data_IF_422218555450
#
_entry.id   IF_422218555450
#
_cell.length_a   1.000
_cell.length_b   1.000
_cell.length_c   1.000
_cell.angle_alpha   90.00
_cell.angle_beta   90.00
_cell.angle_gamma   90.00
#
_symmetry.space_group_name_H-M   'P 1'
#
loop_
_entity.id
_entity.type
_entity.pdbx_description
1 polymer ?
#
# COMPACT_ATOMS: atom_id res chain seq x y z
N UNK A 1 19.91 -2.44 -15.29
CA UNK A 1 19.79 -3.49 -16.38
C UNK A 1 19.19 -4.93 -15.31
N UNK A 2 18.00 -5.30 -15.30
CA UNK A 2 17.60 -6.49 -14.64
C UNK A 2 18.34 -7.78 -15.36
N UNK A 3 18.56 -8.66 -14.69
CA UNK A 3 19.17 -9.79 -15.32
C UNK A 3 18.15 -11.12 -15.46
N UNK A 4 18.35 -12.08 -16.40
CA UNK A 4 17.19 -12.89 -16.56
C UNK A 4 16.74 -13.94 -15.53
N UNK A 5 17.61 -13.79 -14.23
CA UNK A 5 16.96 -14.46 -13.02
C UNK A 5 15.90 -13.85 -11.65
N UNK A 6 15.85 -12.65 -12.08
CA UNK A 6 15.02 -11.47 -11.37
C UNK A 6 13.41 -12.04 -10.93
N UNK A 7 13.74 -12.39 -9.90
CA UNK A 7 12.25 -12.32 -9.06
C UNK A 7 11.79 -11.25 -9.73
N UNK A 8 10.48 -11.68 -9.99
CA UNK A 8 9.41 -10.12 -9.68
C UNK A 8 9.84 -9.17 -8.26
N UNK A 9 9.79 -8.26 -8.62
CA UNK A 9 10.71 -7.53 -7.53
C UNK A 9 9.12 -6.71 -7.13
N UNK A 10 8.03 -6.31 -7.58
CA UNK A 10 6.90 -5.35 -7.15
C UNK A 10 5.74 -6.02 -8.40
N UNK A 11 4.81 -6.40 -7.50
CA UNK A 11 3.66 -7.05 -8.01
C UNK A 11 2.92 -5.99 -8.48
N UNK A 12 2.63 -4.56 -7.91
CA UNK A 12 1.78 -3.90 -8.18
C UNK A 12 1.80 -2.18 -7.59
N UNK A 13 1.03 -1.52 -8.15
CA UNK A 13 1.10 0.02 -7.42
C UNK A 13 -0.39 0.65 -7.82
N UNK A 14 -0.32 1.92 -7.42
CA UNK A 14 -1.62 2.47 -7.25
C UNK A 14 -1.31 3.92 -6.81
N UNK A 15 -1.26 5.15 -7.52
CA UNK A 15 -1.55 6.43 -7.47
C UNK A 15 -2.99 7.29 -6.60
N UNK A 16 -2.71 7.60 -5.43
CA UNK A 16 -3.57 8.53 -4.63
C UNK A 16 -4.02 9.73 -5.21
N UNK A 17 -4.94 10.57 -4.68
CA UNK A 17 -5.48 11.91 -4.97
C UNK A 17 -4.26 12.65 -4.19
N UNK A 18 -3.62 12.09 -3.25
CA UNK A 18 -2.71 13.15 -2.58
C UNK A 18 -1.51 13.52 -2.93
N UNK A 19 -1.28 12.22 -4.11
CA UNK A 19 0.44 12.50 -4.94
C UNK A 19 1.25 11.48 -4.32
N UNK A 20 0.20 10.20 -3.35
CA UNK A 20 1.56 9.32 -3.13
C UNK A 20 1.13 8.14 -4.19
N UNK A 21 2.48 7.64 -4.80
CA UNK A 21 2.32 5.87 -4.91
C UNK A 21 2.46 4.92 -4.24
N UNK A 22 1.90 4.18 -4.06
CA UNK A 22 1.46 2.95 -3.12
C UNK A 22 2.14 1.67 -4.27
N UNK A 23 3.04 0.80 -3.33
CA UNK A 23 3.62 -0.16 -4.29
C UNK A 23 3.67 -1.51 -3.61
N UNK A 24 3.57 -2.45 -4.19
CA UNK A 24 3.34 -3.57 -3.55
C UNK A 24 4.93 -4.69 -3.64
N UNK A 25 6.27 -4.32 -3.31
CA UNK A 25 7.16 -5.29 -3.01
C UNK A 25 7.11 -6.62 -2.86
N UNK A 26 7.67 -7.60 -3.47
CA UNK A 26 7.50 -9.29 -3.55
C UNK A 26 7.38 -9.64 -1.76
N UNK A 27 9.01 -9.54 -1.94
CA UNK A 27 9.02 -9.99 -0.20
C UNK A 27 9.66 -9.29 0.78
N UNK A 28 8.91 -7.60 0.57
CA UNK A 28 8.69 -6.46 1.49
C UNK A 28 7.25 -6.20 1.87
N UNK A 29 7.48 -5.09 2.86
CA UNK A 29 6.18 -4.55 3.82
C UNK A 29 5.77 -3.50 2.02
N UNK A 30 4.47 -2.98 2.07
CA UNK A 30 3.86 -2.21 1.36
C UNK A 30 5.43 -0.95 1.74
N UNK A 31 5.14 -0.11 0.37
CA UNK A 31 5.77 1.03 0.49
C UNK A 31 4.87 2.26 -0.32
N UNK A 32 5.18 3.13 0.42
CA UNK A 32 4.81 4.29 -0.33
C UNK A 32 5.64 5.47 -0.70
N UNK A 33 5.44 6.22 -1.36
CA UNK A 33 6.27 7.25 -2.19
C UNK A 33 6.24 8.10 -2.65
N UNK A 34 6.69 9.90 -1.86
CA UNK A 34 6.28 10.82 -2.80
C UNK A 34 6.38 11.31 -4.07
N UNK A 35 5.11 11.21 -4.61
CA UNK A 35 5.37 11.86 -6.11
C UNK A 35 5.19 13.38 -6.29
N UNK A 36 4.78 13.95 -5.13
CA UNK A 36 4.40 15.76 -5.48
C UNK A 36 5.86 16.31 -5.87
N UNK A 37 5.95 17.35 -6.77
CA UNK A 37 6.87 18.18 -7.14
C UNK A 37 7.58 18.92 -5.26
N UNK A 38 8.91 19.11 -4.93
CA UNK A 38 9.44 19.57 -3.71
C UNK A 38 10.50 18.66 -3.12
N UNK A 39 10.76 19.10 -1.87
CA UNK A 39 11.94 18.74 -1.08
C UNK A 39 11.87 16.86 -0.97
N UNK A 40 10.67 16.72 -0.95
CA UNK A 40 10.25 15.54 -0.20
C UNK A 40 10.02 14.44 -1.48
N UNK A 41 10.48 14.57 -2.66
CA UNK A 41 9.78 14.11 -3.67
C UNK A 41 10.69 13.36 -4.26
N UNK A 42 10.05 12.07 -4.03
CA UNK A 42 10.99 10.22 -4.06
C UNK A 42 11.60 9.86 -2.75
N UNK A 43 10.52 10.89 -1.26
CA UNK A 43 10.76 10.19 -0.16
C UNK A 43 9.54 8.87 -0.14
N UNK A 44 10.36 7.97 0.63
CA UNK A 44 9.89 6.42 0.73
C UNK A 44 9.59 6.37 2.10
N UNK A 45 7.83 5.38 2.62
CA UNK A 45 7.66 5.22 3.82
C UNK A 45 7.46 3.88 3.76
N UNK A 46 7.48 3.12 4.37
CA UNK A 46 7.40 1.45 4.32
C UNK A 46 6.55 1.26 6.15
N UNK A 47 5.46 0.24 5.46
CA UNK A 47 4.06 0.09 6.11
C UNK A 47 4.77 -1.44 6.99
N UNK A 48 5.63 -1.20 8.22
CA UNK A 48 6.13 -2.48 8.59
C UNK A 48 5.16 -3.44 9.48
N UNK A 49 3.88 -2.63 10.07
CA UNK A 49 2.95 -3.54 11.28
C UNK A 49 1.51 -4.30 10.12
N UNK A 50 2.16 -4.88 10.17
CA UNK A 50 1.25 -6.21 9.15
C UNK A 50 1.00 -6.70 10.41
N UNK A 51 -0.78 -7.11 9.80
CA UNK A 51 -0.92 -7.90 10.53
C UNK A 51 -0.73 -9.17 10.70
N UNK A 52 -0.77 -10.29 12.26
CA UNK A 52 -0.62 -11.16 12.27
C UNK A 52 -0.84 -12.19 11.26
N UNK A 53 -1.60 -12.17 11.12
CA UNK A 53 -2.45 -13.29 9.83
C UNK A 53 -1.47 -13.39 8.23
N UNK A 54 -0.54 -12.23 8.05
CA UNK A 54 0.23 -12.19 6.87
C UNK A 54 1.84 -12.24 7.58
N UNK A 55 2.09 -13.36 7.17
CA UNK A 55 3.66 -13.87 7.76
C UNK A 55 4.93 -12.54 6.90
N UNK A 56 5.32 -11.95 8.14
CA UNK A 56 6.50 -11.00 7.62
C UNK A 56 7.58 -11.72 6.35
N UNK A 57 7.56 -12.91 6.41
CA UNK A 57 8.72 -13.58 5.86
C UNK A 57 8.17 -14.28 3.82
N UNK A 58 6.90 -14.33 4.37
CA UNK A 58 5.67 -14.73 2.66
C UNK A 58 6.24 -14.32 1.80
N UNK A 59 6.69 -14.95 0.54
CA UNK A 59 6.91 -14.38 -0.81
C UNK A 59 5.81 -13.83 -1.26
N UNK A 60 5.73 -12.94 -2.51
CA UNK A 60 4.66 -12.20 -3.15
C UNK A 60 3.32 -11.72 -1.90
N UNK A 61 4.08 -11.05 -1.31
CA UNK A 61 2.90 -10.94 -0.06
C UNK A 61 1.87 -9.95 -0.53
N UNK A 62 1.71 -9.45 -1.70
CA UNK A 62 0.87 -8.38 -2.40
C UNK A 62 0.89 -8.99 -3.19
N UNK A 63 -0.55 -8.81 -4.25
CA UNK A 63 -0.75 -9.05 -5.78
C UNK A 63 -1.63 -7.70 -6.14
N UNK A 64 -0.98 -6.95 -5.72
CA UNK A 64 -1.91 -5.29 -6.08
C UNK A 64 -3.11 -5.10 -4.97
N UNK A 65 -3.93 -3.52 -5.57
CA UNK A 65 -4.33 -3.31 -4.32
C UNK A 65 -5.34 -1.85 -4.98
N UNK A 66 -6.19 -1.88 -4.12
CA UNK A 66 -6.96 -0.20 -4.30
C UNK A 66 -6.86 0.43 -3.56
N UNK A 67 -6.83 1.83 -4.17
CA UNK A 67 -7.12 3.08 -2.89
C UNK A 67 -8.23 3.70 -3.04
N UNK A 68 -9.17 3.70 -1.65
CA UNK A 68 -10.12 4.20 -1.60
C UNK A 68 -10.25 5.76 -1.48
N UNK A 69 -11.77 6.47 -1.28
CA UNK A 69 -11.86 7.80 -1.15
C UNK A 69 -10.50 8.57 -0.20
N UNK A 70 -10.26 7.62 0.79
CA UNK A 70 -9.93 7.88 1.97
C UNK A 70 -8.50 7.82 1.64
N UNK A 71 -7.87 7.39 0.78
CA UNK A 71 -6.34 7.53 0.60
C UNK A 71 -5.80 6.03 1.36
N UNK A 72 -6.77 5.49 1.65
CA UNK A 72 -6.45 4.05 1.87
C UNK A 72 -5.69 2.56 1.28
N UNK A 73 -4.48 2.55 1.08
CA UNK A 73 -4.38 0.89 0.25
C UNK A 73 -5.21 -0.04 0.83
N UNK A 74 -5.73 -0.55 -0.31
CA UNK A 74 -6.55 -1.94 -0.10
C UNK A 74 -5.99 -3.21 -0.55
N UNK A 75 -5.05 -3.56 -0.32
CA UNK A 75 -4.13 -4.67 -0.67
C UNK A 75 -4.54 -6.13 -0.26
N UNK A 76 -4.16 -7.00 -1.35
CA UNK A 76 -4.84 -8.57 -1.58
C UNK A 76 -3.88 -9.43 -1.36
N UNK A 77 -3.42 -10.16 0.36
CA UNK A 77 -1.92 -10.71 0.10
C UNK A 77 -2.71 -12.25 -0.53
N UNK A 78 -1.66 -12.56 -0.68
CA UNK A 78 -1.41 -13.76 -1.37
C UNK A 78 -1.81 -14.89 -0.25
N UNK A 79 -2.98 -16.03 -0.82
CA UNK A 79 -3.59 -17.16 -0.33
C UNK A 79 -3.72 -16.73 1.71
N UNK A 80 -4.56 -15.29 1.23
CA UNK A 80 -5.22 -14.73 2.71
C UNK A 80 -6.35 -15.15 2.23
N UNK A 81 -7.44 -15.01 3.73
CA UNK A 81 -9.10 -14.92 3.63
C UNK A 81 -9.54 -13.72 3.81
N UNK A 82 -8.13 -12.30 3.68
CA UNK A 82 -9.39 -11.22 4.38
C UNK A 82 -7.83 -10.18 3.29
N UNK A 83 -8.56 -9.00 2.73
CA UNK A 83 -7.79 -8.13 2.56
C UNK A 83 -7.10 -7.15 3.66
N UNK A 84 -6.11 -6.21 3.77
CA UNK A 84 -5.76 -5.59 4.31
C UNK A 84 -5.65 -4.58 4.09
N UNK A 85 -6.03 -3.56 4.87
CA UNK A 85 -6.46 -2.03 4.68
C UNK A 85 -4.78 -1.48 5.21
N UNK A 86 -3.82 -0.81 4.53
CA UNK A 86 -2.50 -0.36 4.57
C UNK A 86 -2.68 1.21 4.75
N UNK A 87 -2.39 2.51 5.56
CA UNK A 87 -2.15 3.66 5.15
C UNK A 87 -1.58 4.44 6.78
N UNK A 88 -1.73 5.76 6.76
CA UNK A 88 -1.02 6.39 7.40
C UNK A 88 -2.19 6.92 8.63
N UNK A 89 -2.03 6.53 9.75
CA UNK A 89 -3.28 6.92 10.79
C UNK A 89 -2.74 8.24 11.01
N UNK A 90 -1.96 9.39 10.71
CA UNK A 90 -1.91 10.90 10.74
C UNK A 90 -2.28 11.27 9.30
N UNK A 91 -2.57 10.28 8.67
CA UNK A 91 -3.15 11.31 6.76
C UNK A 91 -5.05 10.97 7.01
N UNK A 92 -5.05 9.93 7.55
CA UNK A 92 -6.73 8.98 7.66
C UNK A 92 -7.11 10.60 8.14
N UNK A 93 -8.22 10.79 7.00
CA UNK A 93 -9.42 11.61 7.52
C UNK A 93 -10.03 10.68 8.06
N UNK A 94 -10.84 11.10 9.74
CA UNK A 94 -11.97 10.78 10.07
C UNK A 94 -12.93 10.24 8.94
N UNK A 95 -13.85 9.00 9.31
CA UNK A 95 -15.05 9.34 8.47
C UNK A 95 -16.07 10.30 8.82
N UNK A 96 -15.64 11.18 7.73
CA UNK A 96 -16.80 11.92 7.59
C UNK A 96 -18.48 11.78 7.91
N UNK A 97 -18.79 11.66 9.49
CA UNK A 97 -19.82 11.49 9.80
C UNK A 97 -21.05 10.82 9.12
N UNK A 98 -21.56 9.54 9.23
CA UNK A 98 -22.16 8.87 8.73
C UNK A 98 -23.53 10.16 8.08
N UNK A 99 -23.98 10.17 7.00
CA UNK A 99 -24.96 11.08 6.87
C UNK A 99 -26.29 9.98 6.63
N UNK A 100 -27.44 9.95 7.44
CA UNK A 100 -28.13 9.37 7.66
C UNK A 100 -29.17 10.73 7.04
N UNK A 101 -29.76 10.02 6.20
CA UNK A 101 -30.59 10.46 5.29
C UNK A 101 -32.06 9.89 6.16
N UNK A 102 -32.59 10.86 6.69
CA UNK A 102 -33.94 10.79 7.21
C UNK A 102 -34.91 11.32 6.41
#
# INVERSE_FOLDING_TARGET
PVSAGDAVKFSGGAVDASGFLWLAPSNAAVVRVDTRPGPTLGNMTAFTGLPATVSASQQGKFFGGAIDAWGYWWAVPYHAAAVVRVGDAAVARPPSRLVTLS
#
